data_IF_037064052253
#
_entry.id   IF_037064052253
#
_cell.length_a   1.000
_cell.length_b   1.000
_cell.length_c   1.000
_cell.angle_alpha   90.00
_cell.angle_beta   90.00
_cell.angle_gamma   90.00
#
_symmetry.space_group_name_H-M   'P 1'
#
loop_
_entity.id
_entity.type
_entity.pdbx_description
1 polymer ?
#
# COMPACT_ATOMS: atom_id res chain seq x y z
N UNK A 1 -7.40 8.63 2.84
CA UNK A 1 -8.08 7.71 3.58
C UNK A 1 -7.20 6.33 3.95
N UNK A 2 -6.80 6.14 5.26
CA UNK A 2 -5.98 4.97 5.41
C UNK A 2 -6.41 3.80 5.46
N UNK A 3 -5.96 2.81 5.10
CA UNK A 3 -6.50 1.33 4.62
C UNK A 3 -5.40 0.29 5.39
N UNK A 4 -5.81 -0.20 5.79
CA UNK A 4 -5.21 -1.56 6.44
C UNK A 4 -5.25 -2.86 6.07
N UNK A 5 -4.38 -3.08 5.26
CA UNK A 5 -5.06 -4.46 4.65
C UNK A 5 -3.55 -5.73 5.43
N UNK A 6 -4.48 -6.69 5.34
CA UNK A 6 -3.66 -7.91 5.61
C UNK A 6 -3.28 -8.83 4.74
N UNK A 7 -2.26 -9.29 4.67
CA UNK A 7 -1.59 -10.04 3.33
C UNK A 7 -0.94 -11.32 4.06
N UNK A 8 -1.14 -12.47 3.32
CA UNK A 8 -0.39 -13.26 4.04
C UNK A 8 -0.56 -15.00 3.06
N UNK A 9 0.04 -15.84 3.68
CA UNK A 9 -0.47 -17.11 2.59
C UNK A 9 -1.59 -17.61 2.25
N UNK A 10 -1.99 -18.15 1.46
CA UNK A 10 -3.77 -18.62 1.68
C UNK A 10 -3.51 -20.37 2.09
N UNK A 11 -2.32 -20.90 3.07
CA UNK A 11 -2.04 -21.91 2.89
C UNK A 11 -1.80 -21.79 4.85
N UNK A 12 -1.72 -20.48 5.49
CA UNK A 12 -1.72 -20.19 6.72
C UNK A 12 -2.16 -19.53 7.39
N UNK A 13 -2.18 -19.67 8.76
CA UNK A 13 -3.21 -18.86 9.55
C UNK A 13 -1.96 -17.49 9.91
N UNK A 14 -2.47 -16.54 9.58
CA UNK A 14 -1.72 -15.04 10.02
C UNK A 14 -1.27 -14.54 8.19
N UNK A 15 -0.93 -13.06 8.76
CA UNK A 15 -0.94 -12.23 8.16
C UNK A 15 0.15 -10.95 8.13
N UNK A 16 0.74 -10.26 7.34
CA UNK A 16 1.10 -9.14 7.96
C UNK A 16 0.20 -7.66 7.44
N UNK A 17 -0.01 -7.07 8.58
CA UNK A 17 -0.26 -5.44 8.35
C UNK A 17 0.54 -5.11 7.63
N UNK A 18 -0.32 -4.01 6.60
CA UNK A 18 0.28 -2.98 5.67
C UNK A 18 -0.58 -1.86 5.48
N UNK A 19 0.04 -0.64 5.63
CA UNK A 19 -0.67 0.89 5.78
C UNK A 19 -1.07 1.09 4.06
N UNK A 20 -1.70 1.66 3.73
CA UNK A 20 -2.05 2.80 2.36
C UNK A 20 -2.65 3.62 2.70
N UNK A 21 -2.38 4.96 1.78
CA UNK A 21 -2.62 5.69 2.05
C UNK A 21 -3.55 6.12 0.86
N UNK A 22 -5.45 5.80 1.06
CA UNK A 22 -5.55 6.08 -0.31
C UNK A 22 -6.32 7.65 -0.49
N UNK A 23 -5.98 8.19 -1.24
CA UNK A 23 -5.67 9.70 -1.63
C UNK A 23 -6.28 10.06 -3.25
N UNK A 24 -7.10 11.07 -3.75
CA UNK A 24 -7.57 11.75 -4.74
C UNK A 24 -6.79 12.81 -5.37
N UNK A 25 -6.62 12.88 -6.51
CA UNK A 25 -5.61 14.02 -6.69
C UNK A 25 -5.67 15.14 -6.53
N UNK A 26 -7.28 15.72 -6.56
CA UNK A 26 -7.43 17.04 -6.09
C UNK A 26 -7.12 16.90 -3.97
N UNK A 27 -7.01 15.80 -3.60
CA UNK A 27 -6.41 15.68 -2.29
C UNK A 27 -4.96 15.94 -2.14
N UNK A 28 -4.43 15.52 -2.77
CA UNK A 28 -2.64 15.40 -3.34
C UNK A 28 -2.30 17.33 -3.65
N UNK A 29 -3.35 17.92 -4.48
CA UNK A 29 -3.31 19.22 -4.87
C UNK A 29 -3.52 20.12 -3.62
N UNK A 30 -4.56 19.97 -2.95
CA UNK A 30 -4.87 20.32 -1.75
C UNK A 30 -4.24 20.51 -0.83
N UNK A 31 -3.10 19.54 -0.85
CA UNK A 31 -2.26 19.24 0.90
C UNK A 31 -0.79 19.96 -0.03
N UNK A 32 -0.34 20.10 -1.24
CA UNK A 32 0.78 20.18 -1.57
C UNK A 32 1.09 21.33 -2.34
N UNK A 33 0.08 22.09 -2.76
CA UNK A 33 -0.42 23.07 -3.70
C UNK A 33 0.95 24.26 -3.08
N UNK A 34 1.52 24.37 -1.86
CA UNK A 34 2.40 25.28 -1.14
C UNK A 34 3.59 24.58 -1.42
N UNK A 35 4.05 23.40 -1.42
CA UNK A 35 5.27 22.98 -1.19
C UNK A 35 6.17 22.83 -2.84
N UNK A 36 5.63 23.07 -4.03
CA UNK A 36 5.67 23.34 -5.24
C UNK A 36 6.25 22.02 -5.84
N UNK A 37 7.04 20.96 -5.51
CA UNK A 37 7.43 19.54 -5.13
C UNK A 37 7.05 19.05 -4.13
N UNK A 38 6.87 17.63 -4.23
CA UNK A 38 6.77 17.04 -2.91
C UNK A 38 7.91 15.36 -3.33
N UNK A 39 8.83 14.43 -2.36
CA UNK A 39 8.76 13.16 -2.84
C UNK A 39 8.05 12.37 -2.89
N UNK A 40 8.01 11.33 -3.94
CA UNK A 40 6.36 11.00 -4.14
C UNK A 40 5.90 10.30 -3.08
N UNK A 41 4.66 10.01 -2.67
CA UNK A 41 3.80 9.83 -1.75
C UNK A 41 3.89 7.89 -1.12
N UNK A 42 4.79 7.97 -0.55
CA UNK A 42 5.11 6.51 -0.26
C UNK A 42 3.90 5.73 0.44
N UNK A 43 3.77 4.45 -0.42
CA UNK A 43 2.64 3.59 0.26
C UNK A 43 0.91 4.49 -0.03
N UNK A 44 1.15 5.40 -0.99
CA UNK A 44 -0.39 6.15 -1.80
C UNK A 44 -0.79 5.27 -2.66
N UNK A 45 -1.71 5.20 -2.43
CA UNK A 45 -2.70 4.71 -3.91
C UNK A 45 -3.99 5.61 -5.07
N UNK A 46 -3.64 6.23 -5.88
CA UNK A 46 -4.36 7.25 -6.04
C UNK A 46 -5.28 6.79 -6.99
N UNK A 47 -6.71 7.27 -6.53
CA UNK A 47 -7.54 7.00 -7.18
C UNK A 47 -8.54 8.17 -7.59
N UNK A 48 -9.09 8.44 -8.76
CA UNK A 48 -10.35 9.58 -9.07
C UNK A 48 -11.20 10.12 -8.40
N UNK A 49 -11.72 8.07 -7.85
CA UNK A 49 -13.18 8.47 -7.42
C UNK A 49 -13.16 7.46 -6.02
N UNK A 50 -13.65 7.93 -4.65
CA UNK A 50 -13.70 6.73 -4.37
C UNK A 50 -14.38 5.47 -4.23
N UNK A 51 -14.28 4.59 -5.03
CA UNK A 51 -14.90 2.99 -5.35
C UNK A 51 -13.79 2.21 -4.48
N UNK A 52 -14.81 2.06 -3.35
CA UNK A 52 -13.97 0.39 -2.59
C UNK A 52 -13.81 -0.52 -3.68
N UNK A 53 -14.61 -1.04 -4.57
CA UNK A 53 -14.33 -2.73 -5.45
C UNK A 53 -13.05 -1.97 -5.69
N UNK A 54 -12.69 -0.62 -6.96
CA UNK A 54 -11.85 -0.91 -7.90
C UNK A 54 -10.21 -0.72 -6.83
N UNK A 55 -10.53 -0.06 -5.38
CA UNK A 55 -9.75 0.13 -4.57
C UNK A 55 -9.00 -1.43 -3.99
N UNK A 56 -10.14 -2.48 -3.43
CA UNK A 56 -10.18 -3.52 -3.56
C UNK A 56 -9.10 -4.27 -4.45
N UNK A 57 -9.84 -4.45 -5.64
CA UNK A 57 -9.50 -4.68 -6.93
C UNK A 57 -7.62 -4.51 -7.43
N UNK A 58 -7.52 -3.46 -7.27
CA UNK A 58 -6.29 -2.57 -7.60
C UNK A 58 -5.08 -2.80 -6.88
N UNK A 59 -5.93 -3.00 -5.35
CA UNK A 59 -4.79 -3.79 -4.16
C UNK A 59 -4.22 -5.04 -4.58
N UNK A 60 -6.11 -6.20 -4.70
CA UNK A 60 -5.81 -7.17 -5.16
C UNK A 60 -4.38 -7.90 -6.09
N UNK A 61 -5.10 -6.75 -7.58
CA UNK A 61 -4.14 -7.49 -8.48
C UNK A 61 -1.81 -7.01 -8.21
N UNK A 62 -2.19 -5.92 -7.36
CA UNK A 62 -1.21 -5.92 -7.35
C UNK A 62 -0.21 -6.69 -6.27
N UNK A 63 -1.01 -7.12 -5.01
CA UNK A 63 -0.51 -8.31 -4.33
C UNK A 63 -0.31 -9.50 -5.11
N UNK A 64 -1.23 -9.75 -6.23
CA UNK A 64 -1.16 -11.03 -6.74
C UNK A 64 -0.10 -11.28 -7.87
N UNK A 65 0.54 -10.11 -8.02
CA UNK A 65 1.68 -9.93 -9.09
C UNK A 65 2.99 -9.93 -8.59
N UNK A 66 2.56 -10.01 -6.52
CA UNK A 66 3.77 -9.68 -5.94
C UNK A 66 4.52 -11.73 -5.79
N UNK A 67 4.97 -12.24 -6.94
CA UNK A 67 5.42 -14.01 -6.27
C UNK A 67 6.77 -13.58 -5.89
N UNK A 68 6.87 -14.07 -4.99
CA UNK A 68 8.52 -14.38 -4.25
C UNK A 68 8.59 -15.68 -3.88
N UNK A 69 9.85 -15.96 -3.64
CA UNK A 69 10.37 -17.88 -2.92
C UNK A 69 10.06 -18.03 -1.52
N UNK A 70 10.38 -16.73 -1.14
CA UNK A 70 9.79 -16.62 0.90
C UNK A 70 8.77 -15.36 0.84
N UNK A 71 8.18 -15.33 2.20
CA UNK A 71 7.23 -13.84 2.10
C UNK A 71 8.35 -12.73 2.30
N UNK A 72 9.36 -13.00 2.46
CA UNK A 72 10.21 -11.69 3.12
C UNK A 72 10.51 -11.25 1.54
N UNK A 73 10.59 -11.91 0.51
CA UNK A 73 10.57 -11.11 -0.89
C UNK A 73 9.29 -10.41 -1.79
N UNK A 74 8.27 -10.86 -0.85
CA UNK A 74 7.00 -10.67 -1.49
C UNK A 74 6.77 -9.64 -0.11
N UNK A 75 7.19 -9.18 1.01
CA UNK A 75 7.05 -8.26 2.11
C UNK A 75 7.71 -6.88 1.33
N UNK A 76 8.82 -7.46 0.58
CA UNK A 76 9.94 -6.28 0.41
C UNK A 76 9.20 -5.65 -1.30
N UNK A 77 8.20 -5.69 -1.86
CA UNK A 77 7.79 -5.50 -3.02
C UNK A 77 6.28 -5.01 -2.34
N UNK A 78 5.72 -5.82 -1.15
CA UNK A 78 4.82 -4.66 -0.57
C UNK A 78 4.61 -3.10 -0.10
N UNK A 79 6.16 -3.30 0.78
CA UNK A 79 6.32 -1.99 1.06
C UNK A 79 6.69 -0.82 0.68
N UNK A 80 6.78 -0.77 -0.80
CA UNK A 80 6.70 0.26 -1.57
C UNK A 80 5.05 1.02 -1.96
N UNK A 81 3.99 -0.21 -1.86
CA UNK A 81 2.88 0.52 -1.91
C UNK A 81 2.28 1.06 -0.21
N UNK A 82 2.79 -0.01 0.95
CA UNK A 82 1.97 -0.25 1.76
C UNK A 82 3.25 0.37 2.55
N UNK A 83 3.17 0.40 4.12
CA UNK A 83 3.77 1.06 5.03
C UNK A 83 3.55 -0.41 5.55
N UNK A 84 4.80 -1.06 6.22
CA UNK A 84 4.86 -2.48 6.50
C UNK A 84 5.04 -2.35 8.21
N UNK A 85 4.31 -2.88 9.20
CA UNK A 85 4.47 -2.70 10.73
C UNK A 85 5.48 -3.16 11.11
N UNK A 86 6.12 -4.30 10.13
CA UNK A 86 8.07 -4.28 10.69
C UNK A 86 9.14 -3.60 9.62
N UNK A 87 8.47 -2.46 9.35
CA UNK A 87 9.88 -1.40 8.44
C UNK A 87 10.68 -1.31 9.03
N UNK A 88 10.71 -0.76 10.16
CA UNK A 88 11.54 -0.60 11.25
C UNK A 88 11.76 -1.62 12.00
N UNK A 89 11.88 -2.54 12.25
CA UNK A 89 12.06 -3.57 13.20
C UNK A 89 13.60 -4.02 12.94
N UNK A 90 14.35 -3.43 13.93
CA UNK A 90 15.42 -4.52 13.70
C UNK A 90 15.45 -5.15 15.36
N UNK A 91 16.25 -6.57 15.02
CA UNK A 91 16.30 -7.32 16.29
C UNK A 91 17.16 -6.89 17.41
#
# INVERSE_FOLDING_TARGET
>A
MWLTVQIGPDDQEGGHLFQILVCTPDWIKSKYCSQGAVWGGQHMLIVFEYDKDLIVKEISNYVGGCSGKEFWDVAQKLSRIGAWEYEDYEP
#
